data_IF_403875268611
#
_entry.id   IF_403875268611
#
_cell.length_a   1.000
_cell.length_b   1.000
_cell.length_c   1.000
_cell.angle_alpha   90.00
_cell.angle_beta   90.00
_cell.angle_gamma   90.00
#
_symmetry.space_group_name_H-M   'P 1'
#
loop_
_entity.id
_entity.type
_entity.pdbx_description
1 polymer ?
#
# COMPACT_ATOMS: atom_id res chain seq x y z
N UNK A 1 -48.40 -11.41 -27.24
CA UNK A 1 -47.09 -11.29 -26.91
C UNK A 1 -46.08 -10.11 -26.54
N UNK A 2 -46.03 -10.02 -25.00
CA UNK A 2 -45.63 -9.19 -24.85
C UNK A 2 -44.00 -8.74 -25.02
N UNK A 3 -43.45 -7.15 -25.53
CA UNK A 3 -42.09 -7.52 -25.69
C UNK A 3 -41.62 -7.08 -24.75
N UNK A 4 -40.55 -8.19 -23.69
CA UNK A 4 -39.59 -8.09 -22.95
C UNK A 4 -38.57 -6.77 -23.28
N UNK A 5 -39.06 -6.04 -22.06
CA UNK A 5 -38.08 -4.83 -21.55
C UNK A 5 -36.75 -4.97 -21.99
N UNK A 6 -35.82 -4.38 -23.23
CA UNK A 6 -34.47 -4.16 -23.33
C UNK A 6 -33.99 -3.24 -21.95
N UNK A 7 -33.48 -3.62 -21.08
CA UNK A 7 -32.83 -2.64 -20.43
C UNK A 7 -32.07 -1.97 -20.85
N UNK A 8 -32.02 -0.29 -20.77
CA UNK A 8 -30.84 0.36 -20.77
C UNK A 8 -29.56 -0.06 -20.59
N UNK A 9 -29.08 -0.80 -21.84
CA UNK A 9 -27.49 -1.46 -21.48
C UNK A 9 -26.48 -0.09 -22.12
N UNK A 10 -26.07 0.46 -20.77
CA UNK A 10 -24.73 1.59 -21.63
C UNK A 10 -23.93 1.26 -22.83
N UNK A 11 -23.40 1.35 -23.33
CA UNK A 11 -22.14 0.56 -24.52
C UNK A 11 -20.82 0.56 -23.75
N UNK A 12 -20.00 -0.79 -24.42
CA UNK A 12 -18.81 -0.59 -23.23
C UNK A 12 -17.97 0.77 -23.57
N UNK A 13 -18.06 1.31 -24.67
CA UNK A 13 -17.13 2.55 -24.39
C UNK A 13 -17.30 3.57 -23.33
N UNK A 14 -18.38 3.33 -22.94
CA UNK A 14 -19.26 4.38 -21.70
C UNK A 14 -19.04 3.64 -20.50
N UNK A 15 -18.95 2.66 -20.68
CA UNK A 15 -18.49 2.04 -19.23
C UNK A 15 -17.10 1.61 -18.96
N UNK A 16 -16.37 1.79 -20.39
CA UNK A 16 -14.91 1.63 -19.90
C UNK A 16 -14.41 3.00 -19.27
N UNK A 17 -15.09 4.54 -19.82
CA UNK A 17 -15.03 5.51 -19.13
C UNK A 17 -15.39 5.94 -18.12
N UNK A 18 -16.83 5.24 -17.07
CA UNK A 18 -17.10 5.02 -16.12
C UNK A 18 -16.15 4.23 -15.29
N UNK A 19 -15.29 3.45 -16.01
CA UNK A 19 -14.05 2.98 -14.95
C UNK A 19 -13.16 3.47 -14.86
N UNK A 20 -12.74 3.80 -15.44
CA UNK A 20 -11.57 4.83 -15.52
C UNK A 20 -11.76 6.12 -14.68
N UNK A 21 -12.72 6.22 -14.85
CA UNK A 21 -13.26 7.60 -13.87
C UNK A 21 -13.31 7.45 -12.36
N UNK A 22 -13.77 5.96 -12.20
CA UNK A 22 -14.15 5.56 -10.84
C UNK A 22 -12.67 4.95 -10.05
N UNK A 23 -11.53 4.49 -10.61
CA UNK A 23 -10.66 3.84 -10.56
C UNK A 23 -9.55 4.82 -9.80
N UNK A 24 -9.84 6.23 -10.93
CA UNK A 24 -8.93 7.36 -10.85
C UNK A 24 -9.81 8.16 -9.58
N UNK A 25 -10.57 8.07 -8.61
CA UNK A 25 -11.08 8.38 -7.41
C UNK A 25 -11.88 10.04 -8.09
N UNK A 26 -12.84 9.65 -8.78
CA UNK A 26 -13.59 10.82 -9.50
C UNK A 26 -14.95 10.38 -8.67
N UNK A 27 -15.73 11.66 -8.19
CA UNK A 27 -16.67 11.35 -8.00
C UNK A 27 -17.78 10.61 -8.90
N UNK A 28 -19.17 9.91 -8.09
CA UNK A 28 -20.17 9.47 -9.26
C UNK A 28 -20.61 10.49 -10.05
N UNK A 29 -20.73 12.01 -9.06
CA UNK A 29 -21.30 13.21 -10.11
C UNK A 29 -20.19 13.27 -11.06
N UNK A 30 -18.81 13.72 -10.89
CA UNK A 30 -17.98 13.77 -11.90
C UNK A 30 -18.31 13.50 -12.93
N UNK A 31 -17.97 11.90 -12.84
CA UNK A 31 -17.88 10.56 -13.98
C UNK A 31 -19.31 10.49 -14.71
N UNK A 32 -20.60 11.15 -14.16
CA UNK A 32 -21.95 11.31 -14.48
C UNK A 32 -22.01 12.45 -15.93
N UNK A 33 -20.94 13.37 -15.21
CA UNK A 33 -20.91 14.58 -16.61
C UNK A 33 -19.96 14.18 -17.28
N UNK A 34 -18.56 13.72 -16.82
CA UNK A 34 -17.95 13.14 -17.76
C UNK A 34 -18.16 12.45 -18.48
N UNK A 35 -18.79 11.31 -18.40
CA UNK A 35 -19.63 10.27 -19.42
C UNK A 35 -21.16 10.57 -19.90
N UNK A 36 -21.21 11.79 -19.50
CA UNK A 36 -23.10 11.90 -19.88
C UNK A 36 -23.87 10.91 -19.81
N UNK A 37 -23.48 10.06 -18.38
CA UNK A 37 -24.30 9.04 -18.08
C UNK A 37 -25.54 9.75 -16.64
N UNK A 38 -26.55 9.34 -16.86
CA UNK A 38 -27.29 9.76 -15.09
C UNK A 38 -26.79 9.38 -13.99
N UNK A 39 -26.61 9.68 -12.97
CA UNK A 39 -26.14 9.31 -11.71
C UNK A 39 -26.47 8.33 -11.00
N UNK A 40 -27.74 7.77 -11.07
CA UNK A 40 -28.01 6.53 -10.44
C UNK A 40 -27.47 5.30 -11.68
N UNK A 41 -27.50 5.77 -12.35
CA UNK A 41 -26.63 4.49 -13.53
C UNK A 41 -25.55 4.39 -13.40
N UNK A 42 -24.42 5.63 -12.85
CA UNK A 42 -23.05 5.50 -12.74
C UNK A 42 -22.72 4.52 -10.97
N UNK A 43 -24.02 5.42 -10.16
CA UNK A 43 -23.80 4.27 -9.00
C UNK A 43 -23.51 2.48 -9.32
N UNK A 44 -24.97 2.15 -9.74
CA UNK A 44 -25.20 1.05 -10.39
C UNK A 44 -24.31 -0.09 -10.98
N UNK A 45 -23.48 0.91 -11.77
CA UNK A 45 -22.27 0.00 -12.76
C UNK A 45 -21.02 0.32 -11.59
N UNK A 46 -20.66 1.23 -10.61
CA UNK A 46 -19.79 1.32 -9.43
C UNK A 46 -20.26 0.51 -8.66
N UNK A 47 -21.47 -0.23 -8.39
CA UNK A 47 -21.54 -1.44 -7.07
C UNK A 47 -21.33 -2.68 -8.38
N UNK A 48 -22.10 -2.69 -9.57
CA UNK A 48 -21.80 -3.97 -10.41
C UNK A 48 -20.09 -4.51 -10.74
N UNK A 49 -19.69 -3.58 -11.04
CA UNK A 49 -18.10 -3.45 -11.03
C UNK A 49 -17.40 -3.62 -9.82
N UNK A 50 -17.37 -3.25 -8.71
CA UNK A 50 -16.89 -3.57 -7.37
C UNK A 50 -17.36 -4.68 -7.27
N UNK A 51 -18.48 -5.33 -7.44
CA UNK A 51 -19.23 -6.77 -6.44
C UNK A 51 -17.95 -7.66 -7.68
N UNK A 52 -18.24 -7.69 -8.98
CA UNK A 52 -17.60 -8.32 -9.55
C UNK A 52 -16.03 -8.12 -9.55
N UNK A 53 -15.72 -7.00 -9.31
CA UNK A 53 -13.79 -7.08 -8.85
C UNK A 53 -13.60 -7.99 -7.59
N UNK A 54 -14.28 -8.01 -6.76
CA UNK A 54 -14.20 -9.12 -5.42
C UNK A 54 -14.48 -10.50 -6.21
N UNK A 55 -15.20 -10.92 -6.65
CA UNK A 55 -15.43 -12.72 -7.29
C UNK A 55 -13.74 -12.29 -8.09
N UNK A 56 -13.60 -11.51 -9.41
CA UNK A 56 -12.27 -11.70 -9.76
C UNK A 56 -10.93 -11.83 -9.00
N UNK A 57 -10.91 -11.18 -7.98
CA UNK A 57 -9.41 -11.32 -6.40
C UNK A 57 -9.88 -12.38 -5.77
N UNK A 58 -11.16 -13.00 -5.46
CA UNK A 58 -11.04 -14.35 -4.79
C UNK A 58 -10.68 -15.30 -6.01
N UNK A 59 -11.54 -15.18 -7.03
CA UNK A 59 -10.54 -16.37 -8.59
C UNK A 59 -8.99 -16.13 -8.06
N UNK A 60 -8.94 -14.87 -8.37
CA UNK A 60 -7.03 -15.00 -9.08
C UNK A 60 -6.04 -15.07 -8.01
N UNK A 61 -6.68 -14.67 -6.47
CA UNK A 61 -5.82 -14.36 -5.17
C UNK A 61 -5.34 -15.55 -4.35
N UNK A 62 -5.35 -16.77 -4.87
CA UNK A 62 -4.94 -18.11 -4.56
C UNK A 62 -3.64 -18.76 -4.66
N UNK A 63 -3.57 -19.56 -3.95
CA UNK A 63 -2.09 -20.33 -3.41
C UNK A 63 -0.70 -19.48 -3.56
N UNK A 64 -0.67 -18.38 -2.81
CA UNK A 64 -0.22 -17.40 -3.19
C UNK A 64 1.69 -17.75 -2.15
N UNK A 65 2.69 -17.65 -3.02
CA UNK A 65 3.64 -18.15 -2.54
C UNK A 65 4.86 -16.52 -1.87
N UNK A 66 3.95 -15.78 -1.31
CA UNK A 66 4.92 -14.54 0.02
C UNK A 66 5.52 -14.90 1.34
N UNK A 67 6.74 -14.47 1.45
CA UNK A 67 6.87 -14.90 2.98
C UNK A 67 7.01 -14.25 3.74
N UNK A 68 6.88 -12.94 3.20
CA UNK A 68 6.69 -11.50 3.85
C UNK A 68 5.34 -10.85 3.62
N UNK A 69 4.16 -10.66 5.24
CA UNK A 69 3.19 -10.05 4.45
C UNK A 69 3.51 -8.52 6.15
N UNK A 70 2.89 -7.49 5.61
CA UNK A 70 2.48 -6.24 6.00
C UNK A 70 1.30 -6.04 5.98
N UNK A 71 0.59 -5.51 7.59
CA UNK A 71 -0.81 -5.41 7.47
C UNK A 71 -1.20 -4.03 8.74
N UNK A 72 -2.16 -3.18 7.71
CA UNK A 72 -2.00 -2.04 8.67
C UNK A 72 -3.93 -1.87 8.15
N UNK A 73 -4.08 -0.58 8.71
CA UNK A 73 -5.98 -0.22 8.83
C UNK A 73 -6.12 0.99 8.28
N UNK A 74 -6.92 0.94 7.74
CA UNK A 74 -7.36 2.14 6.61
C UNK A 74 -8.12 2.95 6.96
N UNK A 75 -8.09 3.91 8.10
CA UNK A 75 -9.60 4.86 8.51
C UNK A 75 -10.35 5.68 7.09
N UNK A 76 -11.62 5.54 7.64
CA UNK A 76 -12.67 6.34 6.94
C UNK A 76 -14.20 6.07 7.42
N UNK A 77 -15.25 7.01 6.41
CA UNK A 77 -16.52 6.50 7.14
C UNK A 77 -17.34 6.79 6.76
N UNK A 78 -18.59 6.09 6.31
CA UNK A 78 -19.78 6.20 6.00
C UNK A 78 -20.79 6.77 6.82
N UNK A 79 -21.21 8.02 6.04
CA UNK A 79 -22.48 8.53 6.02
C UNK A 79 -22.15 9.65 7.19
N UNK A 80 -21.69 9.62 8.36
CA UNK A 80 -21.47 10.24 9.44
C UNK A 80 -20.56 9.45 10.21
N UNK A 81 -19.38 10.75 11.09
CA UNK A 81 -18.30 9.90 12.06
C UNK A 81 -18.89 8.98 13.00
N UNK A 82 -18.51 8.69 13.88
CA UNK A 82 -18.68 7.72 14.41
C UNK A 82 -19.33 8.11 16.14
N UNK A 83 -18.84 9.54 16.24
CA UNK A 83 -19.60 10.55 17.47
C UNK A 83 -20.64 10.82 16.90
N UNK A 84 -21.68 10.59 16.02
CA UNK A 84 -23.04 11.15 15.33
C UNK A 84 -24.00 9.85 14.97
N UNK A 85 -23.26 8.69 15.34
CA UNK A 85 -24.15 7.51 14.87
C UNK A 85 -24.83 6.75 15.87
N UNK A 86 -26.38 6.15 15.70
CA UNK A 86 -27.09 5.64 16.49
C UNK A 86 -26.26 4.02 16.57
N UNK A 87 -26.91 3.54 17.79
CA UNK A 87 -26.49 1.77 18.07
C UNK A 87 -27.07 0.90 16.83
N UNK A 88 -28.42 1.75 16.35
CA UNK A 88 -29.32 0.99 15.04
C UNK A 88 -28.29 0.95 13.86
N UNK A 89 -27.80 2.70 13.81
CA UNK A 89 -27.14 3.11 12.27
C UNK A 89 -25.82 2.18 12.09
N UNK A 90 -25.08 2.01 13.59
CA UNK A 90 -23.86 1.61 13.59
C UNK A 90 -24.06 -0.15 13.25
N UNK A 91 -24.81 -1.04 14.06
CA UNK A 91 -25.30 -1.91 13.31
C UNK A 91 -25.47 -2.01 11.69
N UNK A 92 -26.27 -1.48 11.27
CA UNK A 92 -26.25 -1.43 9.60
C UNK A 92 -25.11 -0.87 8.99
N UNK A 93 -23.65 -0.34 9.76
CA UNK A 93 -22.52 -0.26 9.58
C UNK A 93 -22.26 0.80 8.60
N UNK A 94 -22.79 1.93 9.34
CA UNK A 94 -22.99 3.36 9.20
C UNK A 94 -21.68 3.69 10.18
N UNK A 95 -21.07 5.04 10.20
CA UNK A 95 -20.09 5.44 11.27
C UNK A 95 -18.35 5.14 10.58
N UNK A 96 -17.81 4.97 11.50
CA UNK A 96 -16.39 4.16 11.06
C UNK A 96 -16.37 3.13 10.55
N UNK A 97 -15.40 3.13 9.11
CA UNK A 97 -15.05 1.69 8.84
C UNK A 97 -13.66 1.64 8.37
N UNK A 98 -13.13 1.02 8.75
CA UNK A 98 -11.78 0.43 8.44
C UNK A 98 -11.75 -0.53 7.15
N UNK A 99 -10.64 -0.14 6.67
CA UNK A 99 -10.47 -1.32 5.87
C UNK A 99 -8.61 -1.65 6.16
N UNK A 100 -8.91 -2.81 6.68
CA UNK A 100 -7.86 -3.95 7.08
C UNK A 100 -7.08 -4.61 5.80
N UNK A 101 -5.86 -4.39 5.36
CA UNK A 101 -5.32 -4.69 4.43
C UNK A 101 -4.01 -5.47 4.68
N UNK A 102 -3.78 -6.72 3.84
CA UNK A 102 -2.58 -7.36 3.93
C UNK A 102 -1.75 -7.31 2.97
N UNK A 103 -0.58 -6.71 2.52
CA UNK A 103 0.18 -6.49 1.57
C UNK A 103 1.20 -7.59 1.53
N UNK A 104 1.76 -7.92 0.94
CA UNK A 104 2.87 -9.09 -0.02
C UNK A 104 4.00 -8.31 -0.12
N UNK A 105 5.19 -8.62 0.86
CA UNK A 105 6.72 -7.87 0.19
C UNK A 105 6.90 -8.96 -0.46
N UNK A 106 8.36 -9.13 -1.67
CA UNK A 106 8.55 -7.73 -1.75
C UNK A 106 7.54 -7.49 -3.18
N UNK A 107 6.94 -8.01 -3.51
CA UNK A 107 5.65 -7.61 -4.85
C UNK A 107 4.71 -6.88 -4.61
N UNK A 108 4.69 -6.06 -3.27
CA UNK A 108 3.49 -5.25 -2.95
C UNK A 108 2.16 -5.43 -3.68
N UNK A 109 1.98 -6.64 -3.67
CA UNK A 109 0.67 -7.23 -4.08
C UNK A 109 -0.02 -7.31 -2.83
N UNK A 110 -1.69 -6.95 -3.41
CA UNK A 110 -2.82 -6.73 -2.14
C UNK A 110 -2.79 -8.30 -1.56
N UNK A 111 -2.74 -8.97 -0.96
CA UNK A 111 -3.37 -10.38 -0.66
C UNK A 111 -4.48 -10.61 -0.42
N UNK A 112 -5.01 -9.20 0.26
CA UNK A 112 -6.90 -9.13 0.53
C UNK A 112 -6.54 -7.69 1.65
N UNK A 113 -8.35 -7.56 1.20
CA UNK A 113 -8.50 -6.32 2.33
C UNK A 113 -9.69 -6.93 2.64
N UNK A 114 -10.22 -6.10 3.98
CA UNK A 114 -11.72 -6.54 4.84
C UNK A 114 -11.92 -4.98 5.26
N UNK A 115 -13.26 -4.81 4.83
CA UNK A 115 -13.93 -3.56 5.24
C UNK A 115 -14.56 -3.75 6.36
N UNK A 116 -14.36 -3.71 7.45
CA UNK A 116 -15.38 -3.74 8.61
C UNK A 116 -15.45 -2.38 9.71
N UNK A 117 -15.47 -3.03 11.33
CA UNK A 117 -15.39 -1.68 11.93
C UNK A 117 -13.78 -2.28 12.99
N UNK A 118 -13.61 -1.22 13.73
CA UNK A 118 -12.41 -1.67 13.89
C UNK A 118 -11.78 -2.36 15.30
N UNK A 119 -12.44 -3.61 15.11
CA UNK A 119 -12.54 -4.76 15.98
C UNK A 119 -12.26 -6.11 16.03
N UNK A 120 -12.38 -7.42 17.18
CA UNK A 120 -11.48 -8.24 17.34
C UNK A 120 -12.29 -9.02 15.92
N UNK A 121 -13.63 -9.13 15.48
CA UNK A 121 -14.20 -9.86 14.83
C UNK A 121 -13.91 -9.15 13.28
N UNK A 122 -13.99 -8.14 12.71
CA UNK A 122 -13.40 -7.79 11.92
C UNK A 122 -11.95 -8.59 11.43
N UNK A 123 -11.00 -8.18 12.34
CA UNK A 123 -9.61 -8.82 12.28
C UNK A 123 -9.43 -10.49 11.98
N UNK A 124 -10.88 -11.13 12.56
CA UNK A 124 -10.45 -12.23 12.92
C UNK A 124 -10.87 -12.60 11.47
N UNK A 125 -11.57 -11.95 10.82
CA UNK A 125 -12.49 -12.33 9.08
C UNK A 125 -11.12 -11.85 8.17
N UNK A 126 -10.52 -10.72 8.57
CA UNK A 126 -9.23 -10.35 7.70
C UNK A 126 -8.38 -11.28 7.70
N UNK A 127 -7.85 -12.10 8.76
CA UNK A 127 -6.76 -12.95 9.15
C UNK A 127 -7.42 -14.44 8.13
N UNK A 128 -8.73 -14.85 8.41
CA UNK A 128 -8.84 -15.87 8.11
C UNK A 128 -9.15 -16.37 6.71
N UNK A 129 -9.31 -14.92 5.75
CA UNK A 129 -9.03 -14.63 4.51
C UNK A 129 -7.82 -14.70 3.93
N UNK A 130 -7.09 -13.86 4.79
CA UNK A 130 -5.59 -13.75 4.54
C UNK A 130 -4.75 -15.20 3.96
N UNK A 131 -5.30 -16.20 5.12
CA UNK A 131 -4.82 -17.86 5.61
C UNK A 131 -5.48 -18.18 4.58
N UNK A 132 -6.26 -18.50 3.79
CA UNK A 132 -7.31 -18.95 2.97
C UNK A 132 -6.17 -18.75 1.58
N UNK A 133 -5.27 -17.61 1.56
CA UNK A 133 -5.09 -17.15 0.34
C UNK A 133 -3.72 -17.29 0.02
N UNK A 134 -2.59 -17.97 0.74
CA UNK A 134 -1.51 -18.46 1.22
C UNK A 134 -1.14 -19.84 1.00
N UNK A 135 -0.23 -20.46 0.47
CA UNK A 135 0.44 -21.81 0.26
C UNK A 135 1.92 -22.15 1.34
N UNK A 136 2.17 -20.95 1.36
CA UNK A 136 3.59 -20.94 2.56
C UNK A 136 3.19 -20.00 3.60
N UNK A 137 3.56 -20.77 4.87
CA UNK A 137 3.60 -19.64 6.24
C UNK A 137 4.70 -18.39 6.02
N UNK A 138 3.62 -17.45 6.36
CA UNK A 138 4.59 -15.68 6.19
C UNK A 138 5.22 -15.88 7.60
N UNK A 139 6.06 -14.33 7.58
CA UNK A 139 6.03 -13.60 8.20
C UNK A 139 5.52 -12.16 8.34
N UNK A 140 4.51 -11.78 9.65
CA UNK A 140 4.06 -10.84 9.72
C UNK A 140 4.34 -9.75 10.39
N UNK A 141 3.97 -8.51 10.05
CA UNK A 141 4.35 -7.64 10.50
C UNK A 141 3.46 -7.35 10.41
N UNK A 142 2.56 -5.93 11.86
CA UNK A 142 1.53 -5.27 11.98
C UNK A 142 1.91 -3.86 13.13
N UNK A 143 0.97 -2.98 13.10
CA UNK A 143 1.49 -2.14 13.90
C UNK A 143 0.93 -2.92 15.58
N UNK A 144 0.34 -1.33 16.58
CA UNK A 144 0.79 -1.87 17.68
C UNK A 144 -1.19 -2.36 18.29
N UNK A 145 -1.96 -2.85 17.24
CA UNK A 145 -3.08 -3.05 17.18
C UNK A 145 -3.98 -3.83 18.12
N UNK A 146 -4.21 -4.00 19.34
CA UNK A 146 -4.31 -5.27 20.46
C UNK A 146 -5.26 -6.39 19.53
N UNK A 147 -6.02 -6.52 18.67
CA UNK A 147 -6.53 -7.75 18.18
C UNK A 147 -5.45 -8.25 17.28
N UNK A 148 -4.82 -7.76 16.97
CA UNK A 148 -4.02 -8.84 15.84
C UNK A 148 -3.27 -9.93 16.46
N UNK A 149 -2.46 -10.24 17.84
CA UNK A 149 -1.79 -11.19 18.10
C UNK A 149 -2.86 -12.26 18.04
N UNK A 150 -4.24 -12.37 19.04
CA UNK A 150 -5.31 -13.07 18.60
C UNK A 150 -5.87 -13.81 17.50
N UNK A 151 -6.16 -12.78 16.62
CA UNK A 151 -6.90 -12.96 15.12
C UNK A 151 -5.19 -13.92 14.40
N UNK A 152 -4.25 -13.42 14.44
CA UNK A 152 -2.67 -14.09 13.89
C UNK A 152 -2.82 -15.55 14.64
N UNK A 153 -3.44 -15.90 15.77
CA UNK A 153 -2.65 -17.42 16.58
C UNK A 153 -3.82 -17.85 16.40
N UNK A 154 -4.73 -17.55 16.40
CA UNK A 154 -6.29 -18.14 15.48
C UNK A 154 -6.18 -18.87 14.44
N UNK A 155 -5.72 -17.86 13.53
CA UNK A 155 -5.62 -18.66 12.27
C UNK A 155 -4.46 -19.28 11.43
N UNK A 156 -3.18 -18.83 12.16
CA UNK A 156 -1.56 -19.31 11.52
C UNK A 156 -1.09 -20.36 12.66
N UNK A 157 -1.54 -20.10 14.11
CA UNK A 157 -0.97 -20.87 14.87
C UNK A 157 0.56 -20.05 15.63
N UNK A 158 0.38 -20.44 16.53
CA UNK A 158 1.51 -19.69 17.62
C UNK A 158 3.10 -19.62 17.03
N UNK A 159 3.32 -21.08 15.74
CA UNK A 159 4.32 -21.17 14.75
C UNK A 159 4.61 -20.18 13.92
N UNK A 160 3.80 -19.18 13.31
CA UNK A 160 4.24 -17.98 12.90
C UNK A 160 5.12 -17.02 13.50
N UNK A 161 5.87 -16.97 12.20
CA UNK A 161 6.90 -15.68 12.60
C UNK A 161 6.08 -14.17 12.82
N UNK A 162 5.45 -13.60 14.02
CA UNK A 162 4.55 -13.12 14.16
C UNK A 162 5.13 -11.62 14.86
N UNK A 163 5.67 -10.24 14.56
CA UNK A 163 6.20 -9.30 14.93
C UNK A 163 4.99 -7.58 14.70
N UNK A 164 5.07 -7.08 15.64
CA UNK A 164 4.53 -5.77 16.30
C UNK A 164 5.26 -4.02 16.00
N UNK A 165 5.26 -3.54 15.44
CA UNK A 165 5.60 -1.87 15.38
C UNK A 165 4.97 -1.02 16.66
N UNK A 166 5.38 -0.96 17.39
CA UNK A 166 4.54 0.18 18.66
C UNK A 166 5.46 1.77 18.24
N UNK A 167 4.11 2.58 17.85
CA UNK A 167 4.83 3.58 17.57
C UNK A 167 4.85 4.45 19.00
N UNK A 168 6.12 5.02 19.65
CA UNK A 168 6.10 5.85 20.61
C UNK A 168 5.50 7.35 20.35
N UNK A 169 4.29 7.62 20.80
CA UNK A 169 3.86 9.48 20.29
C UNK A 169 4.27 9.88 22.09
N UNK A 170 5.12 10.88 21.78
CA UNK A 170 5.19 11.54 23.48
C UNK A 170 3.67 12.83 23.17
N UNK A 171 3.10 12.84 24.52
CA UNK A 171 1.90 13.44 24.91
C UNK A 171 2.23 14.92 25.05
N UNK A 172 3.81 15.36 25.00
CA UNK A 172 4.08 16.73 25.71
C UNK A 172 4.69 16.95 24.47
N UNK A 173 4.46 18.67 23.89
CA UNK A 173 4.78 19.42 23.58
C UNK A 173 6.33 19.81 24.25
N UNK A 174 7.55 19.91 23.22
CA UNK A 174 8.87 20.58 23.88
C UNK A 174 9.06 21.34 24.53
N UNK A 175 8.69 21.34 26.08
CA UNK A 175 9.42 22.40 26.88
C UNK A 175 10.69 22.09 27.20
N UNK A 176 11.50 22.55 26.89
CA UNK A 176 12.95 22.48 27.69
C UNK A 176 13.94 23.15 26.83
N UNK A 177 14.16 24.92 27.16
CA UNK A 177 14.88 25.68 26.96
C UNK A 177 16.05 25.44 26.44
N UNK A 178 17.11 24.32 27.43
CA UNK A 178 17.95 23.99 27.75
C UNK A 178 19.05 22.73 26.75
N UNK A 179 18.10 21.59 25.90
CA UNK A 179 18.88 20.61 24.96
C UNK A 179 18.16 20.95 23.90
N UNK A 180 18.11 22.51 23.18
CA UNK A 180 17.94 22.88 21.93
C UNK A 180 19.32 22.17 20.77
N UNK A 181 20.36 21.56 20.99
CA UNK A 181 21.10 21.25 20.11
C UNK A 181 21.72 19.51 20.31
N UNK A 182 20.46 18.75 21.69
CA UNK A 182 21.02 17.14 20.99
C UNK A 182 19.27 16.77 20.62
N UNK A 183 20.09 15.45 19.25
CA UNK A 183 19.09 14.97 18.77
C UNK A 183 18.59 13.95 20.10
N UNK A 184 16.82 13.89 19.99
CA UNK A 184 16.26 12.71 20.41
C UNK A 184 16.43 11.19 20.05
N UNK A 185 17.26 10.81 21.06
CA UNK A 185 17.79 9.09 20.99
C UNK A 185 16.84 8.31 21.48
N UNK A 186 15.37 8.44 21.59
CA UNK A 186 14.44 7.32 21.79
C UNK A 186 13.85 7.28 21.05
N UNK A 187 13.24 6.05 20.40
CA UNK A 187 13.05 5.36 18.76
C UNK A 187 11.69 5.24 19.02
N UNK A 188 10.96 6.03 18.21
CA UNK A 188 9.64 6.49 17.81
C UNK A 188 9.23 5.19 17.23
N UNK A 189 9.95 4.07 17.08
CA UNK A 189 9.05 2.95 16.58
C UNK A 189 9.77 1.86 17.47
N UNK A 190 9.15 0.57 18.17
CA UNK A 190 9.85 -0.22 19.09
C UNK A 190 8.91 -1.42 18.31
N UNK A 191 9.87 -2.34 18.04
CA UNK A 191 9.31 -3.78 17.53
C UNK A 191 9.53 -4.77 18.39
N UNK A 192 8.61 -5.43 18.38
CA UNK A 192 8.17 -6.85 19.43
C UNK A 192 7.98 -7.75 18.70
N UNK A 193 8.76 -9.15 18.98
CA UNK A 193 8.61 -10.31 18.35
C UNK A 193 6.92 -10.66 19.48
N UNK A 194 6.10 -11.67 18.89
CA UNK A 194 4.68 -11.65 19.66
C UNK A 194 5.28 -13.16 19.46
N UNK A 195 4.75 -13.83 18.32
CA UNK A 195 4.52 -15.18 18.23
C UNK A 195 6.56 -16.15 17.27
N UNK A 196 6.57 -16.71 17.42
CA UNK A 196 7.82 -17.88 16.39
C UNK A 196 9.07 -16.74 16.84
N UNK A 197 10.26 -16.52 16.02
CA UNK A 197 11.36 -15.72 15.72
C UNK A 197 11.31 -15.07 14.98
N UNK A 198 10.23 -14.10 14.66
CA UNK A 198 10.20 -13.62 13.43
C UNK A 198 11.91 -12.41 13.37
N UNK A 199 12.27 -11.84 12.20
CA UNK A 199 13.43 -10.95 11.75
C UNK A 199 12.95 -9.46 12.06
N UNK A 200 13.15 -9.21 12.96
CA UNK A 200 13.11 -7.70 13.59
C UNK A 200 13.64 -6.49 13.00
N UNK A 201 14.49 -6.43 12.55
CA UNK A 201 15.70 -5.94 11.52
C UNK A 201 14.75 -5.53 9.86
N UNK A 202 14.28 -6.47 9.41
CA UNK A 202 13.30 -6.51 8.26
C UNK A 202 11.59 -6.23 8.59
N UNK A 203 11.03 -6.92 9.51
CA UNK A 203 10.08 -6.03 9.88
C UNK A 203 9.68 -4.86 10.21
N UNK A 204 8.96 -4.49 9.16
CA UNK A 204 8.25 -2.99 8.90
C UNK A 204 6.63 -2.53 8.57
N UNK A 205 5.80 -1.36 8.78
CA UNK A 205 5.04 -1.38 7.94
C UNK A 205 4.72 -0.22 7.01
N UNK A 206 5.43 -0.02 6.38
CA UNK A 206 6.59 1.68 5.47
C UNK A 206 5.55 1.44 4.01
N UNK A 207 5.71 0.10 3.50
CA UNK A 207 4.79 -0.52 2.39
C UNK A 207 3.52 -0.67 2.14
N UNK A 208 3.00 -0.76 3.61
CA UNK A 208 1.40 -0.66 3.22
C UNK A 208 0.80 0.39 3.96
N UNK A 209 1.50 1.37 4.99
CA UNK A 209 1.32 2.68 4.81
C UNK A 209 1.52 3.53 3.65
N UNK A 210 2.10 3.13 2.69
CA UNK A 210 2.69 3.59 1.30
C UNK A 210 1.40 3.47 0.42
N UNK A 211 0.92 2.28 0.49
CA UNK A 211 0.18 1.21 -0.14
C UNK A 211 -0.99 2.05 0.10
N UNK A 212 -1.59 2.51 1.65
CA UNK A 212 -2.60 3.20 2.08
C UNK A 212 -2.81 4.79 1.34
N UNK A 213 -1.83 5.35 1.47
CA UNK A 213 -1.44 6.42 0.68
C UNK A 213 -1.92 6.37 -0.66
N UNK A 214 -1.42 5.96 -1.33
CA UNK A 214 -2.01 5.37 -2.92
C UNK A 214 -3.64 4.73 -3.28
N UNK A 215 -4.00 4.72 -2.27
CA UNK A 215 -4.89 4.11 -2.44
C UNK A 215 -6.50 4.96 -1.71
N UNK A 216 -5.81 6.04 -0.98
CA UNK A 216 -6.41 6.89 -0.80
C UNK A 216 -7.00 8.45 -2.41
N UNK A 217 -6.22 8.22 -3.21
CA UNK A 217 -5.78 8.38 -4.09
C UNK A 217 -7.22 8.05 -5.02
N UNK A 218 -6.87 6.68 -5.77
CA UNK A 218 -7.84 5.91 -6.06
C UNK A 218 -9.46 5.78 -5.56
N UNK A 219 -9.75 5.58 -3.89
CA UNK A 219 -10.46 5.48 -3.69
C UNK A 219 -10.59 7.14 -3.37
N UNK A 220 -11.36 7.80 -3.84
CA UNK A 220 -12.12 9.29 -3.76
C UNK A 220 -12.49 9.60 -2.29
N UNK A 221 -13.74 8.36 -1.97
CA UNK A 221 -14.53 8.73 -0.87
C UNK A 221 -13.92 8.34 0.34
N UNK A 222 -12.18 7.78 0.47
CA UNK A 222 -11.32 7.86 1.98
C UNK A 222 -10.07 9.09 1.75
N UNK A 223 -10.46 10.21 0.99
CA UNK A 223 -9.79 11.18 0.98
C UNK A 223 -9.90 11.83 2.34
N UNK A 224 -9.06 12.18 2.73
CA UNK A 224 -8.95 12.62 4.42
C UNK A 224 -9.50 14.69 4.24
N UNK A 225 -9.73 15.08 5.26
CA UNK A 225 -10.04 16.71 5.18
C UNK A 225 -10.81 17.47 3.95
N UNK A 226 -11.85 16.28 3.44
CA UNK A 226 -12.63 16.96 2.71
C UNK A 226 -14.28 16.04 2.48
N UNK A 227 -15.22 16.96 2.00
CA UNK A 227 -16.28 16.08 2.05
C UNK A 227 -16.69 15.24 0.75
N UNK A 228 -15.82 13.65 1.29
CA UNK A 228 -15.29 12.51 0.12
C UNK A 228 -15.63 11.30 1.06
N UNK A 229 -17.15 10.68 1.15
CA UNK A 229 -17.43 9.79 1.77
C UNK A 229 -18.47 8.89 1.30
N UNK A 230 -18.68 7.69 1.92
CA UNK A 230 -19.85 7.20 1.16
C UNK A 230 -21.10 7.32 1.68
N UNK A 231 -22.14 7.01 1.59
CA UNK A 231 -23.41 7.53 2.08
C UNK A 231 -24.06 5.42 2.09
N UNK A 232 -23.51 4.93 1.42
CA UNK A 232 -23.96 3.48 1.90
C UNK A 232 -22.75 2.41 1.69
N UNK A 233 -22.64 1.52 3.00
CA UNK A 233 -21.41 0.73 3.36
C UNK A 233 -21.47 -0.30 2.16
N UNK A 234 -22.38 -0.88 1.61
CA UNK A 234 -22.21 -1.69 0.54
C UNK A 234 -21.24 -1.34 -1.04
N UNK A 235 -21.74 0.26 -1.11
CA UNK A 235 -20.99 0.63 -1.93
C UNK A 235 -19.82 1.24 -1.80
N UNK A 236 -19.17 1.55 -0.65
CA UNK A 236 -18.29 1.65 0.30
C UNK A 236 -17.70 0.37 0.05
N UNK A 237 -17.55 -0.90 0.21
CA UNK A 237 -16.74 -2.21 -0.11
C UNK A 237 -16.66 -2.51 -1.64
N UNK A 238 -17.66 -1.96 -2.51
CA UNK A 238 -17.79 -2.21 -3.97
C UNK A 238 -16.59 -1.35 -4.53
N UNK A 239 -16.57 -0.25 -3.76
CA UNK A 239 -15.62 0.83 -3.90
C UNK A 239 -14.11 0.41 -4.01
N UNK A 240 -13.74 -0.58 -2.81
CA UNK A 240 -12.61 -0.64 -2.26
C UNK A 240 -12.20 -1.53 -2.79
N UNK A 241 -13.50 -3.01 -3.21
CA UNK A 241 -12.60 -3.97 -4.15
C UNK A 241 -12.11 -3.56 -5.18
N UNK A 242 -12.73 -2.53 -6.35
CA UNK A 242 -12.47 -1.78 -7.54
C UNK A 242 -11.03 -1.40 -7.42
N UNK A 243 -10.93 -0.91 -6.58
CA UNK A 243 -10.06 0.04 -6.89
C UNK A 243 -8.39 -1.04 -6.11
N UNK A 244 -8.52 -1.59 -5.09
CA UNK A 244 -7.60 -2.39 -4.94
C UNK A 244 -7.42 -3.76 -6.22
N UNK A 245 -8.54 -4.17 -7.13
CA UNK A 245 -8.12 -4.99 -7.99
C UNK A 245 -7.50 -4.10 -9.31
N UNK A 246 -7.75 -2.91 -9.41
CA UNK A 246 -7.14 -2.43 -10.39
C UNK A 246 -5.94 -1.76 -10.14
N UNK A 247 -5.43 -1.99 -8.65
CA UNK A 247 -4.01 -1.60 -8.26
C UNK A 247 -3.24 -2.69 -8.85
N UNK A 248 -3.45 -4.07 -8.29
CA UNK A 248 -2.70 -5.59 -8.18
C UNK A 248 -2.79 -5.77 -9.92
N UNK A 249 -3.34 -5.31 -10.56
CA UNK A 249 -3.82 -5.72 -12.18
C UNK A 249 -3.00 -4.71 -13.47
N UNK A 250 -3.23 -3.64 -12.85
CA UNK A 250 -3.11 -2.64 -14.05
C UNK A 250 -2.06 -1.53 -13.39
N UNK A 251 -2.25 -0.95 -11.68
CA UNK A 251 -0.96 -0.29 -11.90
C UNK A 251 0.09 0.28 -11.56
N UNK A 252 1.29 0.10 -11.80
CA UNK A 252 2.31 -0.02 -11.66
C UNK A 252 2.98 0.99 -10.28
N UNK A 253 3.73 0.49 -9.44
CA UNK A 253 3.73 1.13 -8.59
C UNK A 253 5.32 1.79 -8.81
N UNK A 254 5.20 3.37 -8.65
CA UNK A 254 6.62 4.04 -9.10
C UNK A 254 7.99 3.44 -8.23
N UNK A 255 7.75 2.43 -7.30
CA UNK A 255 9.13 1.78 -7.23
C UNK A 255 9.34 0.76 -7.79
N UNK A 256 8.24 0.15 -8.55
CA UNK A 256 8.24 -1.11 -9.25
C UNK A 256 8.79 -0.51 -10.79
N UNK A 257 9.00 -2.11 -11.63
CA UNK A 257 8.78 -2.01 -13.43
C UNK A 257 7.52 -2.70 -13.70
N UNK A 258 6.86 -3.32 -12.68
CA UNK A 258 5.43 -4.39 -13.50
C UNK A 258 4.78 -3.83 -12.37
N UNK A 259 3.07 -4.32 -12.75
CA UNK A 259 2.50 -4.72 -11.80
C UNK A 259 2.41 -5.53 -10.71
N UNK A 260 1.41 -5.19 -9.42
CA UNK A 260 2.06 -6.09 -8.41
C UNK A 260 1.58 -7.95 -8.76
N UNK A 261 0.56 -7.90 -9.62
CA UNK A 261 0.13 -9.35 -9.80
C UNK A 261 1.11 -9.68 -10.85
N UNK A 262 1.56 -9.38 -11.50
CA UNK A 262 2.85 -9.86 -12.90
C UNK A 262 3.98 -10.31 -11.64
N UNK A 263 4.24 -9.46 -10.95
CA UNK A 263 5.67 -9.72 -9.52
C UNK A 263 5.29 -10.55 -8.93
N UNK A 264 4.38 -11.08 -8.74
CA UNK A 264 4.19 -12.16 -7.12
C UNK A 264 3.83 -13.24 -8.67
N UNK A 265 3.55 -13.61 -10.19
CA UNK A 265 3.49 -14.65 -11.28
C UNK A 265 1.41 -14.52 -10.73
N UNK A 266 1.14 -13.82 -10.43
CA UNK A 266 -0.75 -14.04 -10.96
C UNK A 266 -1.13 -13.76 -12.28
N UNK A 267 -0.41 -13.23 -12.84
CA UNK A 267 -0.40 -12.42 -14.24
C UNK A 267 0.75 -12.17 -15.10
N UNK A 268 0.67 -12.51 -16.24
CA UNK A 268 2.21 -12.37 -17.15
C UNK A 268 2.40 -11.23 -17.42
N UNK A 269 1.73 -10.16 -17.54
CA UNK A 269 1.60 -8.92 -18.22
C UNK A 269 1.16 -7.86 -17.57
N UNK A 270 0.99 -6.60 -17.61
CA UNK A 270 -0.11 -5.61 -16.98
C UNK A 270 -0.94 -5.57 -17.55
N UNK A 271 -2.05 -5.32 -17.14
CA UNK A 271 -3.41 -5.33 -17.52
C UNK A 271 -3.82 -3.80 -18.14
N UNK A 272 -4.40 -3.60 -19.48
CA UNK A 272 -5.36 -2.46 -19.81
C UNK A 272 -6.33 -2.37 -19.09
N UNK A 273 -7.00 -1.45 -19.02
CA UNK A 273 -8.28 -0.98 -18.83
C UNK A 273 -9.53 -1.83 -19.73
N UNK A 274 -9.20 -2.20 -20.41
CA UNK A 274 -10.08 -2.75 -21.79
C UNK A 274 -10.37 -4.29 -20.72
N UNK A 275 -9.07 -4.94 -21.11
CA UNK A 275 -8.82 -6.11 -20.32
C UNK A 275 -9.42 -6.42 -19.27
N UNK A 276 -9.23 -5.68 -18.46
CA UNK A 276 -9.72 -5.42 -17.05
C UNK A 276 -11.34 -5.32 -17.16
N UNK A 277 -11.97 -4.48 -17.67
CA UNK A 277 -13.16 -4.56 -17.97
C UNK A 277 -13.83 -5.15 -18.49
N UNK A 278 -13.18 -5.96 -19.58
CA UNK A 278 -13.93 -7.26 -19.70
C UNK A 278 -13.88 -8.26 -19.02
N UNK A 279 -12.99 -8.40 -18.40
CA UNK A 279 -12.52 -9.70 -17.32
C UNK A 279 -13.91 -9.16 -16.20
N UNK A 280 -14.35 -8.23 -15.41
CA UNK A 280 -15.15 -7.91 -14.74
C UNK A 280 -16.47 -8.39 -15.17
N UNK A 281 -16.76 -8.07 -16.39
CA UNK A 281 -17.98 -8.41 -16.80
C UNK A 281 -17.87 -9.76 -17.24
N UNK A 282 -16.95 -10.83 -17.33
CA UNK A 282 -16.77 -11.87 -17.63
C UNK A 282 -16.83 -13.11 -16.64
N UNK A 283 -16.18 -12.65 -15.25
CA UNK A 283 -16.27 -13.10 -14.38
C UNK A 283 -17.02 -13.87 -13.48
N UNK A 284 -17.26 -14.90 -12.86
CA UNK A 284 -18.77 -15.57 -12.51
C UNK A 284 -18.57 -15.52 -10.68
N UNK A 285 -19.86 -15.59 -10.34
CA UNK A 285 -20.02 -15.66 -8.43
C UNK A 285 -19.00 -16.49 -8.21
N UNK A 286 -17.65 -15.77 -7.46
CA UNK A 286 -16.79 -16.44 -7.09
C UNK A 286 -17.03 -16.41 -5.34
N UNK A 287 -17.32 -17.77 -4.74
CA UNK A 287 -16.98 -17.11 -3.09
C UNK A 287 -15.71 -17.03 -2.69
N UNK A 288 -14.83 -16.66 -1.31
CA UNK A 288 -14.07 -16.58 -0.39
C UNK A 288 -13.17 -17.90 -0.81
N UNK A 289 -11.41 -17.86 -1.16
CA UNK A 289 -11.06 -18.98 -1.07
C UNK A 289 -10.92 -20.15 -0.10
N UNK A 290 -10.86 -20.88 0.00
CA UNK A 290 -11.26 -22.06 0.93
C UNK A 290 -9.53 -22.40 1.51
N UNK A 291 -9.33 -22.49 2.55
CA UNK A 291 -7.70 -22.60 3.91
C UNK A 291 -7.30 -23.58 2.99
N UNK A 292 -6.55 -23.81 2.57
CA UNK A 292 -5.40 -24.91 1.99
C UNK A 292 -3.93 -25.28 2.79
N UNK A 293 -3.63 -26.51 3.13
CA UNK A 293 -2.37 -26.55 3.91
C UNK A 293 -1.05 -25.51 3.24
N UNK A 294 -0.25 -24.90 4.62
CA UNK A 294 0.71 -24.40 4.44
C UNK A 294 1.84 -24.93 4.13
N UNK A 295 2.67 -24.41 3.53
CA UNK A 295 4.22 -25.53 3.63
C UNK A 295 4.97 -24.39 4.51
N UNK A 296 5.98 -25.05 5.44
CA UNK A 296 6.84 -24.21 6.58
C UNK A 296 7.84 -23.51 5.56
N UNK A 297 8.30 -22.84 5.74
CA UNK A 297 9.81 -21.90 5.34
C UNK A 297 10.83 -22.49 5.79
N UNK A 298 11.47 -23.08 4.95
CA UNK A 298 13.15 -23.21 5.42
C UNK A 298 13.53 -21.96 5.88
N UNK A 299 14.16 -22.20 7.85
CA UNK A 299 14.47 -21.01 7.86
C UNK A 299 16.62 -20.79 7.26
N UNK A 300 16.86 -19.43 7.22
CA UNK A 300 18.03 -19.31 6.46
C UNK A 300 18.73 -19.75 7.77
N UNK A 301 19.04 -19.59 9.27
CA UNK A 301 19.63 -19.84 10.52
C UNK A 301 19.46 -21.30 10.72
N UNK A 302 20.94 -21.84 10.81
CA UNK A 302 21.31 -23.23 11.27
C UNK A 302 19.68 -23.65 12.25
N UNK A 303 18.77 -24.51 11.93
CA UNK A 303 18.16 -25.02 12.28
C UNK A 303 17.73 -26.66 12.73
N UNK A 304 17.26 -27.70 13.77
CA UNK A 304 17.02 -28.99 13.71
C UNK A 304 15.79 -29.30 13.18
N UNK A 305 15.77 -30.03 12.33
CA UNK A 305 14.10 -30.67 11.77
C UNK A 305 14.11 -31.37 12.64
N UNK A 306 12.27 -31.15 13.35
CA UNK A 306 12.02 -32.28 14.01
C UNK A 306 11.22 -33.15 12.90
N UNK A 307 10.78 -33.94 13.71
CA UNK A 307 9.89 -35.26 13.39
C UNK A 307 8.31 -35.20 13.27
N UNK A 308 7.92 -33.81 13.28
CA UNK A 308 6.52 -33.50 13.20
C UNK A 308 6.77 -32.45 11.46
N UNK A 309 8.00 -32.08 11.06
CA UNK A 309 8.40 -31.37 10.03
C UNK A 309 8.23 -30.14 10.69
N UNK A 310 8.37 -29.80 11.70
CA UNK A 310 8.73 -28.21 12.08
C UNK A 310 10.13 -28.33 12.60
N UNK A 311 10.58 -26.99 12.51
CA UNK A 311 12.15 -26.64 12.68
C UNK A 311 12.35 -25.98 13.95
N UNK A 312 13.49 -26.39 14.46
CA UNK A 312 14.12 -25.86 15.97
C UNK A 312 15.23 -25.12 15.82
N UNK A 313 14.73 -23.50 16.13
CA UNK A 313 15.78 -22.55 15.45
C UNK A 313 16.74 -22.56 16.57
N UNK A 314 18.03 -22.18 16.82
CA UNK A 314 18.49 -21.54 17.82
C UNK A 314 18.23 -20.18 17.53
N UNK A 315 17.92 -19.09 18.52
CA UNK A 315 18.00 -17.69 18.60
C UNK A 315 18.72 -17.26 19.66
N UNK A 316 19.46 -16.37 19.26
CA UNK A 316 20.36 -15.87 19.98
C UNK A 316 19.73 -15.22 21.41
N UNK A 317 20.05 -15.81 22.79
CA UNK A 317 19.21 -14.94 24.20
C UNK A 317 19.61 -13.61 23.78
N UNK A 318 18.79 -12.62 24.14
CA UNK A 318 18.41 -11.56 24.41
C UNK A 318 19.24 -10.82 25.59
N UNK A 319 20.37 -11.91 26.01
CA UNK A 319 20.82 -11.56 27.03
C UNK A 319 22.31 -11.93 27.35
N UNK A 320 22.71 -12.45 26.23
CA UNK A 320 24.32 -13.10 26.63
C UNK A 320 25.10 -11.90 26.84
N UNK A 321 26.46 -12.08 27.84
CA UNK A 321 27.17 -11.04 27.71
C UNK A 321 28.20 -10.98 26.49
N UNK A 322 28.00 -9.69 25.65
CA UNK A 322 28.98 -9.39 24.34
C UNK A 322 30.28 -9.94 24.90
N UNK A 323 30.62 -11.57 24.27
CA UNK A 323 32.57 -11.43 24.73
C UNK A 323 33.11 -10.11 24.69
N UNK A 324 33.99 -10.17 25.87
CA UNK A 324 34.88 -8.87 25.33
C UNK A 324 35.73 -8.65 24.52
N UNK A 325 35.94 -7.35 23.95
CA UNK A 325 36.65 -7.40 23.17
C UNK A 325 38.45 -8.03 23.01
N UNK A 326 38.79 -8.35 21.85
CA UNK A 326 40.11 -9.32 22.21
C UNK A 326 40.66 -8.30 22.49
N UNK A 327 42.00 -8.21 23.27
CA UNK A 327 43.10 -7.42 23.98
C UNK A 327 43.47 -6.94 22.96
N UNK A 328 43.87 -5.24 23.13
CA UNK A 328 44.76 -4.78 22.13
C UNK A 328 46.28 -5.73 21.89
N UNK A 329 46.63 -6.46 20.89
CA UNK A 329 47.97 -6.41 20.84
C UNK A 329 48.52 -5.45 20.77
N UNK A 330 49.47 -5.62 21.85
CA UNK A 330 50.88 -4.60 22.27
C UNK A 330 51.86 -4.46 20.91
N UNK A 331 51.50 -3.54 20.01
CA UNK A 331 53.08 -3.44 18.83
C UNK A 331 54.19 -3.65 19.90
N UNK A 332 55.23 -4.29 19.01
CA UNK A 332 56.34 -3.87 19.62
C UNK A 332 56.96 -2.75 19.66
N UNK A 333 58.13 -2.10 20.05
CA UNK A 333 58.73 -0.87 20.20
C UNK A 333 59.33 -0.59 19.09
N UNK A 334 59.01 1.10 18.64
CA UNK A 334 59.01 1.65 17.58
C UNK A 334 60.98 1.58 17.30
N UNK A 335 61.53 0.94 16.36
CA UNK A 335 62.71 1.98 15.45
C UNK A 335 62.42 2.87 14.95
N UNK A 336 63.82 4.18 14.60
CA UNK A 336 64.08 5.70 14.95
C UNK A 336 63.28 6.36 13.72
N UNK A 337 63.48 7.38 13.20
CA UNK A 337 61.94 7.85 12.45
C UNK A 337 62.59 8.46 11.50
N UNK A 338 62.39 8.21 10.05
CA UNK A 338 62.48 8.70 9.20
C UNK A 338 62.25 10.14 8.56
N UNK A 339 62.77 11.12 8.13
CA UNK A 339 62.38 12.49 8.08
C UNK A 339 62.12 13.08 6.67
N UNK A 340 61.23 13.66 6.33
CA UNK A 340 60.70 14.62 5.18
C UNK A 340 59.61 15.40 5.27
N UNK A 341 59.01 16.33 4.45
CA UNK A 341 59.32 17.63 5.24
C UNK A 341 58.35 18.37 5.23
N UNK A 342 58.32 19.28 6.10
CA UNK A 342 57.19 20.50 6.14
C UNK A 342 56.87 21.39 5.25
N UNK A 343 55.29 22.06 4.64
CA UNK A 343 55.42 22.70 3.65
C UNK A 343 53.81 22.93 3.37
N UNK A 344 52.86 23.74 3.67
CA UNK A 344 52.20 24.76 3.36
C UNK A 344 50.72 24.81 4.12
N UNK A 345 50.52 25.84 3.89
CA UNK A 345 49.56 26.52 5.44
C UNK A 345 48.01 25.97 5.04
N UNK A 346 47.41 26.37 5.94
CA UNK A 346 45.83 26.32 6.09
C UNK A 346 45.55 27.20 5.52
N UNK A 347 44.66 26.49 3.92
CA UNK A 347 43.39 28.01 3.45
C UNK A 347 42.35 27.24 4.03
N UNK A 348 41.43 28.22 4.34
CA UNK A 348 40.16 28.04 5.06
C UNK A 348 39.60 27.77 4.18
N UNK A 349 38.22 26.97 3.38
CA UNK A 349 37.09 27.23 2.55
C UNK A 349 36.29 28.13 3.29
N UNK A 350 35.69 29.54 2.57
CA UNK A 350 35.13 30.40 2.82
C UNK A 350 34.02 30.25 2.63
N UNK A 351 32.68 30.82 3.43
CA UNK A 351 31.11 30.40 3.10
C UNK A 351 30.91 30.03 1.76
N UNK A 352 30.58 29.48 0.98
CA UNK A 352 30.37 28.90 0.05
C UNK A 352 28.63 28.80 0.33
N UNK A 353 28.09 30.20 -0.10
CA UNK A 353 26.63 30.57 -0.16
C UNK A 353 25.95 29.36 -0.85
N UNK A 354 25.38 27.84 -0.70
CA UNK A 354 24.24 27.54 -2.19
C UNK A 354 23.29 28.04 -2.16
N UNK A 355 22.99 28.69 -3.31
CA UNK A 355 22.28 29.12 -4.17
C UNK A 355 20.93 28.51 -3.94
N UNK A 356 20.15 28.99 -3.08
CA UNK A 356 18.36 28.22 -3.42
C UNK A 356 18.42 28.76 -4.51
N UNK A 357 17.86 27.71 -5.37
CA UNK A 357 17.40 27.82 -6.68
C UNK A 357 15.92 28.26 -6.48
N UNK A 358 16.05 29.78 -6.82
CA UNK A 358 14.44 30.25 -7.13
C UNK A 358 13.33 30.04 -8.79
N UNK A 359 12.26 29.51 -8.48
CA UNK A 359 11.37 28.60 -9.20
C UNK A 359 11.05 29.64 -9.95
N UNK A 360 11.22 31.03 -10.59
CA UNK A 360 11.13 31.62 -11.41
C UNK A 360 11.70 32.92 -12.12
N UNK A 361 12.83 32.85 -12.03
CA UNK A 361 14.06 33.71 -12.69
C UNK A 361 13.90 32.79 -14.11
N UNK A 362 13.90 33.68 -15.30
CA UNK A 362 14.04 33.19 -16.73
C UNK A 362 15.48 32.96 -17.08
N UNK A 363 15.62 31.61 -17.06
CA UNK A 363 17.40 31.26 -17.53
C UNK A 363 17.80 31.72 -19.22
N UNK A 364 18.79 32.10 -18.93
CA UNK A 364 19.52 32.38 -20.69
C UNK A 364 19.58 31.28 -21.39
N UNK A 365 19.39 31.63 -22.70
CA UNK A 365 19.82 30.23 -23.58
C UNK A 365 21.02 29.53 -23.36
N UNK A 366 21.25 28.30 -23.31
CA UNK A 366 22.77 27.76 -23.39
C UNK A 366 22.85 27.18 -25.04
N UNK A 367 23.79 27.90 -25.75
CA UNK A 367 24.25 27.02 -26.88
C UNK A 367 24.56 25.81 -27.29
N UNK A 368 24.20 25.83 -28.46
CA UNK A 368 23.25 24.90 -29.57
C UNK A 368 23.99 23.21 -29.39
N UNK A 369 22.81 22.62 -29.82
CA UNK A 369 23.10 21.50 -29.98
C UNK A 369 21.81 21.02 -31.02
N UNK A 370 22.40 20.31 -31.95
CA UNK A 370 21.71 19.67 -33.31
C UNK A 370 19.99 19.59 -33.48
N UNK A 371 19.46 19.87 -34.15
CA UNK A 371 18.06 19.40 -34.36
C UNK A 371 17.42 19.18 -34.46
N UNK A 372 16.43 18.78 -33.54
CA UNK A 372 15.30 18.11 -33.62
C UNK A 372 14.24 18.22 -33.97
N UNK A 373 13.15 17.66 -34.61
CA UNK A 373 11.97 18.19 -35.65
C UNK A 373 11.60 18.73 -34.67
N UNK A 374 10.49 20.17 -35.29
CA UNK A 374 9.48 20.59 -34.53
C UNK A 374 7.93 20.01 -34.06
N UNK A 375 7.82 20.09 -33.17
CA UNK A 375 6.87 20.00 -32.75
C UNK A 375 5.66 20.68 -33.31
N UNK A 376 4.81 20.42 -34.26
CA UNK A 376 3.63 20.79 -34.76
C UNK A 376 2.73 21.33 -33.34
N UNK A 377 2.82 22.30 -33.10
CA UNK A 377 1.31 23.04 -32.13
C UNK A 377 0.29 22.82 -32.47
N UNK A 378 -0.85 22.22 -32.26
CA UNK A 378 -2.01 22.44 -32.34
C UNK A 378 -2.67 23.50 -32.24
N UNK A 379 -2.70 24.78 -32.90
CA UNK A 379 -3.88 25.69 -32.74
C UNK A 379 -4.86 25.76 -31.99
N UNK A 380 -5.49 26.00 -30.94
CA UNK A 380 -7.15 26.08 -30.12
C UNK A 380 -8.04 26.64 -30.05
N UNK A 381 -7.85 27.32 -31.04
CA UNK A 381 -8.39 28.87 -31.53
C UNK A 381 -8.27 28.92 -32.99
N UNK A 382 -9.70 29.25 -33.70
CA UNK A 382 -9.39 29.76 -34.34
C UNK A 382 -9.89 30.78 -34.83
N UNK A 383 -8.64 31.74 -35.14
CA UNK A 383 -9.18 33.24 -35.68
C UNK A 383 -10.27 33.39 -36.53
N UNK A 384 -11.34 33.46 -36.64
CA UNK A 384 -12.57 33.81 -37.33
C UNK A 384 -12.18 35.62 -37.96
N UNK A 385 -11.51 36.13 -38.54
CA UNK A 385 -11.11 36.88 -39.60
C UNK A 385 -10.67 37.16 -40.83
N UNK A 386 -11.18 36.93 -41.73
CA UNK A 386 -11.28 37.40 -43.32
C UNK A 386 -12.77 37.03 -44.22
N UNK A 387 -12.94 38.20 -45.11
CA UNK A 387 -14.16 37.64 -45.62
C UNK A 387 -13.85 37.54 -47.14
N UNK A 388 -14.77 36.31 -47.88
CA UNK A 388 -15.03 35.56 -49.00
C UNK A 388 -14.81 36.83 -50.10
N UNK A 389 -13.22 36.51 -50.85
CA UNK A 389 -13.60 37.25 -51.89
C UNK A 389 -13.62 36.25 -52.99
N UNK A 390 -14.19 36.54 -54.47
CA UNK A 390 -15.41 35.85 -55.47
C UNK A 390 -14.52 34.98 -56.08
#
# INVERSE_FOLDING_TARGET
>A
MAATTMGNYINNERLLLLLKALVNGNSERATSNIANVDRETVARYAMILGTKAQYLHNQMARGLTTPLIEQDELWSFVKKKQSRVSPAENAAGQGEAYTFVSLAMPSRYVVTWTVGKRDAETASIFEADTRARLSIMPEITTDGFNPYPLAIGEHFGPGVDYSQGIKRFRKGGRKDDDHRYEPPRDPFLVKHAIFGAPNLETATTAHVERNNSTMRHFIGRMRRLVLAFSKCPKHHRAAVALSYCYYNLCWIPKGLRVTPAMSIGVTAHPWDEEEFLNALLSVLETGLPEKGPLSLRQPATPSRLLANGHHLRSVPSAGEPKAPPPRPVTPPPDGAPSRAPAGSEKQTPGKGTSPQLDLFEPRAPSPAASKRPEPQQLSLFRNESEPPTQ
#
